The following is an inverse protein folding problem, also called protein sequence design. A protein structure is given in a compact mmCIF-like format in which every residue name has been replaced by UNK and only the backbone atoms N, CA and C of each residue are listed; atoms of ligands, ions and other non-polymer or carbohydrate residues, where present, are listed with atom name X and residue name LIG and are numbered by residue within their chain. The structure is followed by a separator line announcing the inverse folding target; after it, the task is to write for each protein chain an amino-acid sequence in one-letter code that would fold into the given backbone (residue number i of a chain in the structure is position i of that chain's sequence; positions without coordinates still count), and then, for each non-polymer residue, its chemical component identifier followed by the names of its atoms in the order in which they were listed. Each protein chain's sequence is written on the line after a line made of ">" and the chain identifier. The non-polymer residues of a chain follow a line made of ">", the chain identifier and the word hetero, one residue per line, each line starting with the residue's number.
data_IF_532299906472
#
_entry.id   IF_532299906472
#
_cell.length_a   1.000
_cell.length_b   1.000
_cell.length_c   1.000
_cell.angle_alpha   90.00
_cell.angle_beta   90.00
_cell.angle_gamma   90.00
#
_symmetry.space_group_name_H-M   'P 1'
#
loop_
_entity.id
_entity.type
_entity.pdbx_description
1 polymer ?
#
# COMPACT_ATOMS: atom_id res chain seq x y z
N UNK A 1 -40.86 10.57 -17.02
CA UNK A 1 -39.85 10.69 -16.20
C UNK A 1 -39.92 9.80 -14.69
N UNK A 2 -40.98 8.87 -14.39
CA UNK A 2 -41.17 8.08 -13.37
C UNK A 2 -40.01 7.00 -13.23
N UNK A 3 -39.75 6.52 -14.73
CA UNK A 3 -38.69 5.00 -14.74
C UNK A 3 -37.60 5.03 -14.77
N UNK A 4 -36.69 6.46 -14.92
CA UNK A 4 -35.71 6.42 -14.85
C UNK A 4 -34.92 6.40 -13.01
N UNK A 5 -35.72 7.13 -12.47
CA UNK A 5 -35.28 6.93 -10.44
C UNK A 5 -35.70 5.14 -10.66
N UNK A 6 -36.65 4.71 -10.53
CA UNK A 6 -36.60 3.34 -10.32
C UNK A 6 -35.08 2.13 -11.40
N UNK A 7 -35.21 2.50 -11.89
CA UNK A 7 -33.50 1.93 -12.59
C UNK A 7 -32.91 2.26 -12.22
N UNK A 8 -32.29 3.47 -11.55
CA UNK A 8 -30.86 3.65 -10.38
C UNK A 8 -31.62 3.04 -8.99
N UNK A 9 -32.68 2.95 -8.57
CA UNK A 9 -32.74 2.68 -7.10
C UNK A 9 -32.35 0.94 -7.32
N UNK A 10 -32.78 0.13 -8.25
CA UNK A 10 -32.27 -1.15 -8.12
C UNK A 10 -31.23 -1.11 -9.00
N UNK A 11 -30.25 -0.78 -9.30
CA UNK A 11 -29.10 -0.59 -9.57
C UNK A 11 -28.20 -0.34 -8.44
N UNK A 12 -28.46 0.81 -7.52
CA UNK A 12 -27.65 1.39 -6.51
C UNK A 12 -28.08 0.17 -5.82
N UNK A 13 -29.14 -0.99 -5.32
CA UNK A 13 -29.46 -1.53 -4.58
C UNK A 13 -28.48 -2.85 -4.62
N UNK A 14 -28.36 -3.76 -6.26
CA UNK A 14 -27.41 -4.55 -6.59
C UNK A 14 -25.94 -4.02 -6.16
N UNK A 15 -25.61 -2.66 -6.41
CA UNK A 15 -24.29 -2.60 -6.27
C UNK A 15 -24.47 -2.60 -4.56
N UNK A 16 -24.74 -2.42 -4.22
CA UNK A 16 -25.28 -2.34 -2.32
C UNK A 16 -24.80 -3.27 -1.71
N UNK A 17 -25.56 -4.50 -2.36
CA UNK A 17 -25.75 -5.63 -2.03
C UNK A 17 -24.25 -7.03 -2.20
N UNK A 18 -24.19 -6.72 -3.98
CA UNK A 18 -23.06 -7.30 -4.43
C UNK A 18 -21.49 -6.69 -3.43
N UNK A 19 -21.54 -5.10 -2.91
CA UNK A 19 -20.22 -5.02 -2.48
C UNK A 19 -20.64 -5.28 -0.51
N UNK A 20 -21.70 -5.98 -0.29
CA UNK A 20 -21.32 -6.99 0.71
C UNK A 20 -21.34 -8.15 0.95
N UNK A 21 -21.93 -8.80 -0.24
CA UNK A 21 -21.24 -9.98 -0.11
C UNK A 21 -19.70 -9.91 -0.44
N UNK A 22 -19.06 -9.13 -1.61
CA UNK A 22 -17.56 -8.80 -1.58
C UNK A 22 -16.75 -8.74 -0.23
N UNK A 23 -17.54 -7.57 0.50
CA UNK A 23 -16.56 -7.28 1.74
C UNK A 23 -17.01 -8.73 2.85
N UNK A 24 -17.89 -9.17 3.23
CA UNK A 24 -17.89 -10.33 3.76
C UNK A 24 -17.11 -11.45 3.23
N UNK A 25 -17.09 -11.95 2.05
CA UNK A 25 -16.19 -12.63 1.34
C UNK A 25 -14.55 -12.56 2.18
N UNK A 26 -14.63 -11.08 1.40
CA UNK A 26 -12.77 -11.27 2.15
C UNK A 26 -12.94 -11.17 3.59
N UNK A 27 -13.54 -10.75 4.21
CA UNK A 27 -13.31 -10.93 5.19
C UNK A 27 -13.34 -12.85 5.64
N UNK A 28 -14.23 -13.05 5.18
CA UNK A 28 -14.16 -15.12 5.90
C UNK A 28 -12.78 -15.40 5.38
N UNK A 29 -12.52 -14.76 4.29
CA UNK A 29 -10.90 -15.04 3.98
C UNK A 29 -9.92 -14.20 4.75
N UNK A 30 -9.89 -13.43 5.23
CA UNK A 30 -8.98 -12.77 6.68
C UNK A 30 -9.06 -13.50 7.63
N UNK A 31 -10.58 -13.82 8.29
CA UNK A 31 -10.15 -14.79 9.21
C UNK A 31 -9.43 -16.10 9.06
N UNK A 32 -9.99 -16.52 7.99
CA UNK A 32 -9.03 -17.98 8.26
C UNK A 32 -7.80 -17.69 7.80
N UNK A 33 -7.06 -16.91 7.20
CA UNK A 33 -5.96 -16.20 7.18
C UNK A 33 -4.83 -16.02 8.32
N UNK A 34 -5.95 -15.62 9.29
CA UNK A 34 -5.13 -15.43 10.57
C UNK A 34 -5.52 -16.72 11.31
N UNK A 35 -6.52 -17.78 10.92
CA UNK A 35 -6.46 -19.15 12.02
C UNK A 35 -5.47 -20.14 11.43
N UNK A 36 -5.20 -20.09 10.00
CA UNK A 36 -4.16 -21.03 9.21
C UNK A 36 -2.71 -20.37 9.65
N UNK A 37 -2.71 -19.21 9.74
CA UNK A 37 -1.03 -18.62 10.02
C UNK A 37 -0.35 -18.45 10.98
N UNK A 38 -1.18 -18.42 11.92
CA UNK A 38 -0.72 -18.60 13.29
C UNK A 38 0.29 -16.65 13.35
N UNK A 39 -0.46 -16.03 12.45
CA UNK A 39 0.46 -14.89 12.87
C UNK A 39 0.53 -13.96 14.11
N UNK A 40 -0.56 -14.36 15.20
CA UNK A 40 0.00 -13.73 16.29
C UNK A 40 0.79 -14.43 17.42
N UNK A 41 0.51 -15.53 17.01
CA UNK A 41 1.10 -16.38 18.34
C UNK A 41 2.95 -16.36 17.61
N UNK A 42 3.56 -16.28 16.11
CA UNK A 42 4.78 -15.93 15.69
C UNK A 42 5.55 -14.42 15.88
N UNK A 43 4.52 -13.92 16.14
CA UNK A 43 4.55 -12.05 16.58
C UNK A 43 5.63 -12.73 18.34
N UNK A 44 4.64 -13.23 18.79
CA UNK A 44 4.77 -13.33 20.21
C UNK A 44 5.67 -14.45 20.71
N UNK A 45 6.23 -14.88 19.63
CA UNK A 45 7.25 -16.07 19.68
C UNK A 45 8.43 -16.36 18.55
N UNK A 46 9.65 -15.85 18.88
CA UNK A 46 10.66 -15.84 17.95
C UNK A 46 11.48 -17.10 17.72
N UNK A 47 11.23 -18.31 18.89
CA UNK A 47 12.12 -19.66 18.66
C UNK A 47 11.54 -20.60 17.27
N UNK A 48 10.12 -20.41 16.84
CA UNK A 48 10.17 -21.06 15.47
C UNK A 48 10.40 -20.23 14.40
N UNK A 49 11.04 -19.04 14.29
CA UNK A 49 11.26 -18.29 13.02
C UNK A 49 12.61 -18.33 12.78
N UNK A 50 13.54 -18.71 14.35
CA UNK A 50 14.84 -18.70 14.19
C UNK A 50 15.09 -19.90 13.62
N UNK A 51 14.15 -21.18 13.90
CA UNK A 51 14.28 -23.01 13.04
C UNK A 51 14.20 -23.07 12.06
N UNK A 52 13.44 -21.61 11.12
CA UNK A 52 12.92 -22.21 10.10
C UNK A 52 13.86 -21.35 9.23
N UNK A 53 13.31 -22.41 7.76
CA UNK A 53 14.53 -21.66 7.11
C UNK A 53 14.34 -20.93 5.56
N UNK A 54 15.49 -20.12 5.26
CA UNK A 54 15.35 -19.47 4.15
C UNK A 54 14.01 -18.74 3.53
N UNK A 55 14.13 -20.80 3.16
CA UNK A 55 12.64 -20.60 1.90
C UNK A 55 10.93 -20.18 3.23
N UNK A 56 11.31 -20.89 4.11
CA UNK A 56 10.07 -20.63 4.51
C UNK A 56 9.53 -19.66 5.32
N UNK A 57 10.85 -19.27 6.03
CA UNK A 57 11.01 -17.76 6.38
C UNK A 57 10.38 -16.36 4.95
N UNK A 58 10.71 -16.34 4.00
CA UNK A 58 10.40 -15.93 2.64
C UNK A 58 8.74 -16.14 2.09
N UNK A 59 8.72 -17.97 2.52
CA UNK A 59 7.12 -17.85 2.43
C UNK A 59 6.18 -17.05 3.38
N UNK A 60 6.79 -17.40 4.73
CA UNK A 60 5.97 -16.98 5.65
C UNK A 60 5.63 -14.70 5.34
N UNK A 61 6.96 -14.57 4.90
CA UNK A 61 6.76 -12.52 4.60
C UNK A 61 6.29 -11.99 3.72
N UNK A 62 5.82 -13.41 2.68
CA UNK A 62 5.29 -13.39 1.53
C UNK A 62 3.42 -13.30 2.02
N UNK A 63 3.23 -14.43 2.71
CA UNK A 63 2.14 -14.22 3.18
C UNK A 63 1.67 -13.77 4.36
N UNK A 64 2.18 -12.85 5.22
CA UNK A 64 2.30 -11.75 5.85
C UNK A 64 1.62 -10.48 5.13
N UNK A 65 2.42 -10.15 4.18
CA UNK A 65 2.07 -8.89 3.09
C UNK A 65 0.66 -9.10 2.09
N UNK A 66 0.18 -10.45 1.97
CA UNK A 66 -0.91 -10.53 1.23
C UNK A 66 -2.17 -10.48 2.24
N UNK A 67 -1.77 -11.19 4.01
CA UNK A 67 -2.87 -10.36 4.61
C UNK A 67 -3.23 -9.32 5.13
N UNK A 68 -2.00 -8.44 4.87
CA UNK A 68 -2.50 -7.30 5.34
C UNK A 68 -3.10 -6.26 3.76
N UNK A 69 -2.65 -6.90 2.54
CA UNK A 69 -3.53 -6.74 2.05
C UNK A 69 -5.20 -6.79 2.04
N UNK A 70 -5.12 -8.24 2.26
CA UNK A 70 -6.64 -8.55 2.29
C UNK A 70 -7.37 -7.66 3.53
N UNK A 71 -6.60 -7.46 4.65
CA UNK A 71 -6.93 -6.85 5.69
C UNK A 71 -7.57 -5.59 4.95
N UNK A 72 -6.48 -4.70 4.50
CA UNK A 72 -7.11 -3.41 4.31
C UNK A 72 -8.20 -3.11 3.02
N UNK A 73 -8.44 -4.35 2.14
CA UNK A 73 -9.90 -4.36 1.36
C UNK A 73 -10.96 -4.26 2.36
N UNK A 74 -10.57 -5.17 3.18
CA UNK A 74 -12.33 -5.14 4.41
C UNK A 74 -12.64 -3.80 4.79
N UNK A 75 -10.89 -3.43 5.18
CA UNK A 75 -11.06 -1.65 6.13
C UNK A 75 -11.58 -1.04 5.04
N UNK A 76 -11.01 -0.55 3.99
CA UNK A 76 -11.15 0.24 2.64
C UNK A 76 -12.75 0.14 2.30
N UNK A 77 -13.25 -1.05 2.25
CA UNK A 77 -14.54 -1.75 1.28
C UNK A 77 -15.53 -1.21 2.15
N UNK A 78 -15.71 -1.23 3.41
CA UNK A 78 -16.88 -0.84 4.48
C UNK A 78 -16.58 0.99 4.03
N UNK A 79 -16.03 1.94 4.37
CA UNK A 79 -16.01 3.18 3.92
C UNK A 79 -16.70 3.23 2.72
N UNK A 80 -15.86 2.85 1.77
CA UNK A 80 -16.10 3.21 0.60
C UNK A 80 -17.19 2.57 -0.10
N UNK A 81 -18.02 1.30 0.45
CA UNK A 81 -19.24 1.17 0.20
C UNK A 81 -20.18 2.35 0.30
N UNK A 82 -19.82 3.02 1.92
CA UNK A 82 -20.59 4.18 2.07
C UNK A 82 -20.89 5.32 1.59
N UNK A 83 -19.54 5.71 1.34
CA UNK A 83 -19.36 6.67 0.16
C UNK A 83 -20.39 6.47 -1.22
N UNK A 84 -20.35 5.67 -1.86
CA UNK A 84 -20.85 5.32 -2.86
C UNK A 84 -22.38 5.18 -2.57
N UNK A 85 -23.30 4.94 -1.44
CA UNK A 85 -24.52 5.30 -0.72
C UNK A 85 -24.81 6.51 -1.27
N UNK A 86 -23.95 7.17 -0.91
CA UNK A 86 -24.07 8.97 -0.74
C UNK A 86 -23.83 9.23 -2.03
N UNK A 87 -23.62 8.95 -3.11
CA UNK A 87 -23.45 9.07 -4.59
C UNK A 87 -22.08 9.78 -4.39
N UNK A 88 -20.96 9.66 -3.42
CA UNK A 88 -19.76 10.23 -4.17
C UNK A 88 -18.89 8.70 -4.29
N UNK A 89 -18.26 9.69 -5.40
CA UNK A 89 -17.08 8.89 -5.73
C UNK A 89 -15.77 7.84 -4.80
N UNK A 90 -15.61 6.67 -4.57
CA UNK A 90 -14.67 6.12 -3.42
C UNK A 90 -13.64 6.74 -4.26
N UNK A 91 -12.27 6.39 -3.22
CA UNK A 91 -10.87 6.37 -3.99
C UNK A 91 -11.05 4.67 -4.11
N UNK A 92 -10.07 4.73 -5.49
CA UNK A 92 -9.36 3.08 -5.80
C UNK A 92 -9.25 2.30 -4.73
N UNK A 93 -9.37 1.10 -4.32
CA UNK A 93 -9.37 0.25 -3.55
C UNK A 93 -7.57 -0.26 -3.81
N UNK A 94 -6.90 -0.80 -2.92
CA UNK A 94 -5.45 -0.75 -2.83
C UNK A 94 -5.04 -2.48 -4.02
N UNK A 95 -4.42 -1.81 -4.79
CA UNK A 95 -3.92 -2.75 -5.77
C UNK A 95 -3.36 -4.48 -5.24
N UNK A 96 -3.19 -5.26 -5.60
CA UNK A 96 -2.34 -6.20 -5.05
C UNK A 96 -1.07 -5.92 -5.03
N UNK A 97 -0.40 -6.32 -3.83
CA UNK A 97 1.41 -5.76 -3.91
C UNK A 97 2.17 -6.87 -4.34
N UNK A 98 1.93 -8.01 -5.33
CA UNK A 98 2.48 -8.87 -5.68
C UNK A 98 2.86 -8.67 -6.95
N UNK A 99 1.39 -8.09 -7.50
CA UNK A 99 1.89 -6.91 -8.98
C UNK A 99 2.05 -5.62 -8.94
N UNK A 100 3.26 -5.49 -7.92
CA UNK A 100 3.87 -4.15 -7.82
C UNK A 100 5.11 -4.29 -8.47
N UNK A 101 5.62 -4.14 -9.14
CA UNK A 101 7.13 -4.37 -9.81
C UNK A 101 8.04 -2.74 -9.63
N UNK A 102 7.21 -1.67 -9.32
CA UNK A 102 8.49 0.09 -8.91
C UNK A 102 7.70 0.23 -7.53
N UNK A 103 9.29 0.48 -6.92
CA UNK A 103 8.40 1.10 -5.19
C UNK A 103 7.92 2.62 -5.94
N UNK A 104 8.37 3.30 -6.58
CA UNK A 104 7.84 4.46 -7.18
C UNK A 104 6.22 4.58 -7.39
N UNK A 105 5.89 3.60 -7.90
CA UNK A 105 4.52 2.80 -8.01
C UNK A 105 3.98 2.80 -6.97
N UNK A 106 4.51 1.38 -6.19
CA UNK A 106 3.62 1.20 -4.69
C UNK A 106 3.40 2.45 -3.87
N UNK A 107 4.55 3.23 -3.68
CA UNK A 107 4.27 4.44 -3.00
C UNK A 107 3.12 5.76 -3.73
N UNK A 108 3.35 5.40 -4.74
CA UNK A 108 2.10 6.68 -6.07
C UNK A 108 0.64 5.56 -5.32
N UNK A 109 0.47 4.38 -5.65
CA UNK A 109 -0.66 3.49 -5.38
C UNK A 109 -0.99 2.78 -4.10
N UNK A 110 -0.01 3.05 -3.75
CA UNK A 110 -0.40 2.20 -1.98
C UNK A 110 -1.33 2.97 -0.86
N UNK A 111 -2.54 2.24 -0.87
CA UNK A 111 -4.06 3.43 -0.63
C UNK A 111 -4.21 3.58 1.10
N UNK A 112 -3.31 2.88 1.56
CA UNK A 112 -2.92 3.21 2.80
C UNK A 112 -2.17 4.71 3.38
N UNK A 113 -1.70 5.27 1.55
CA UNK A 113 -1.15 6.32 1.63
C UNK A 113 -2.11 7.54 0.88
N UNK A 114 -3.62 7.07 0.67
CA UNK A 114 -4.08 8.08 -0.08
C UNK A 114 -4.33 9.75 0.79
N UNK A 115 -5.01 9.07 2.24
CA UNK A 115 -5.01 10.40 3.33
C UNK A 115 -3.28 10.84 3.55
N UNK A 116 -2.60 9.84 4.00
CA UNK A 116 -1.23 10.24 4.53
C UNK A 116 -0.51 10.76 3.65
N UNK A 117 -0.32 10.23 2.31
CA UNK A 117 0.52 11.09 1.42
C UNK A 117 0.32 12.52 0.74
N UNK A 118 -1.33 12.65 0.90
CA UNK A 118 -1.90 14.47 0.66
C UNK A 118 -1.21 15.05 1.56
N UNK A 119 -1.16 14.58 2.53
CA UNK A 119 -0.44 15.45 3.96
C UNK A 119 1.05 14.96 3.74
N UNK A 120 1.73 14.22 3.57
CA UNK A 120 3.08 13.90 3.74
C UNK A 120 3.71 14.59 2.26
N UNK A 121 3.16 14.28 1.15
CA UNK A 121 3.53 15.15 0.09
C UNK A 121 3.26 16.77 0.15
N UNK A 122 2.54 17.16 0.59
CA UNK A 122 1.89 18.70 0.57
C UNK A 122 2.75 19.31 1.54
N UNK A 123 2.99 18.68 2.70
CA UNK A 123 3.30 19.68 3.59
C UNK A 123 4.62 18.90 4.26
N UNK A 124 5.29 17.14 3.81
CA UNK A 124 6.40 17.65 4.18
C UNK A 124 7.39 17.59 3.00
N UNK A 125 6.86 16.83 1.71
CA UNK A 125 8.10 16.54 0.54
C UNK A 125 8.13 17.50 -0.58
N UNK A 126 6.84 18.62 -0.80
CA UNK A 126 6.66 19.76 -1.86
C UNK A 126 7.38 21.65 -0.94
N UNK A 127 7.39 21.25 0.20
CA UNK A 127 7.76 22.53 1.23
C UNK A 127 9.24 22.23 1.43
N UNK A 128 9.97 20.86 1.27
CA UNK A 128 10.92 20.90 1.42
C UNK A 128 12.19 20.49 0.15
N UNK A 129 11.49 21.22 -1.02
CA UNK A 129 12.12 21.36 -2.21
C UNK A 129 12.15 20.10 -3.44
N UNK A 130 11.45 18.72 -2.76
CA UNK A 130 11.28 18.02 -3.48
C UNK A 130 11.00 17.96 -4.95
N UNK A 131 10.41 19.41 -5.45
CA UNK A 131 10.17 19.35 -6.40
C UNK A 131 11.02 20.55 -7.31
N UNK A 132 12.34 20.73 -6.41
CA UNK A 132 13.31 21.63 -7.25
C UNK A 132 14.45 20.46 -7.94
N UNK A 133 14.91 20.76 -9.32
CA UNK A 133 15.54 19.63 -10.37
C UNK A 133 16.93 19.18 -9.18
N UNK A 134 17.55 19.79 -7.98
CA UNK A 134 18.65 18.93 -7.04
C UNK A 134 18.44 17.57 -6.85
N UNK A 135 19.50 17.22 -7.17
CA UNK A 135 19.54 15.51 -6.82
C UNK A 135 19.29 15.46 -4.84
N UNK A 136 19.82 15.89 -4.59
CA UNK A 136 19.95 16.29 -3.01
C UNK A 136 18.78 16.98 -2.71
N UNK A 137 18.37 17.70 -3.26
CA UNK A 137 16.43 17.91 -2.15
C UNK A 137 15.71 16.70 -2.60
N UNK A 138 16.08 16.13 -3.92
CA UNK A 138 15.01 15.03 -3.46
C UNK A 138 15.31 13.93 -2.78
N UNK A 139 16.75 13.60 -2.45
CA UNK A 139 16.70 12.65 -1.41
C UNK A 139 16.59 12.76 -0.05
N UNK A 140 17.07 14.34 0.08
CA UNK A 140 16.70 14.52 1.88
C UNK A 140 15.36 14.96 2.22
N UNK A 141 14.23 14.98 0.73
CA UNK A 141 12.58 15.11 1.05
C UNK A 141 12.25 13.66 1.13
N UNK A 142 12.55 12.62 0.33
CA UNK A 142 12.55 11.64 0.03
C UNK A 142 12.81 11.00 1.95
N UNK A 143 14.05 11.22 2.06
CA UNK A 143 14.46 10.38 3.29
C UNK A 143 13.67 11.11 4.80
N UNK A 144 13.80 11.92 4.56
CA UNK A 144 12.48 12.66 6.05
C UNK A 144 11.40 12.52 5.82
N UNK A 145 10.53 12.03 4.46
CA UNK A 145 9.20 11.67 4.68
C UNK A 145 9.21 10.01 5.60
N UNK A 146 10.10 9.32 4.37
CA UNK A 146 10.13 8.04 4.85
C UNK A 146 10.32 7.74 6.88
N UNK A 147 11.49 8.66 7.31
CA UNK A 147 11.73 9.05 8.87
C UNK A 147 10.48 9.68 9.47
N UNK A 148 9.69 9.98 9.22
CA UNK A 148 8.46 10.56 9.29
C UNK A 148 7.12 9.46 9.30
N UNK A 149 7.17 8.85 8.12
CA UNK A 149 6.14 7.28 8.00
C UNK A 149 6.74 6.57 9.28
N UNK A 150 8.18 6.30 9.66
CA UNK A 150 8.55 5.47 10.38
C UNK A 150 7.90 5.69 12.00
N UNK A 151 8.28 7.11 11.95
CA UNK A 151 7.99 7.11 13.29
C UNK A 151 6.23 7.67 13.51
N UNK A 152 5.49 7.89 13.06
CA UNK A 152 4.08 7.66 12.82
C UNK A 152 3.47 6.27 13.29
N UNK A 153 3.93 5.26 13.05
CA UNK A 153 3.98 3.60 13.26
C UNK A 153 4.41 3.76 14.11
N UNK A 154 4.82 4.63 15.13
CA UNK A 154 5.27 3.86 16.69
C UNK A 154 6.68 3.73 16.67
N UNK A 155 7.74 4.48 15.74
CA UNK A 155 9.04 4.89 15.88
C UNK A 155 10.00 3.18 16.47
N UNK A 156 9.80 2.24 15.98
CA UNK A 156 10.01 0.95 17.00
C UNK A 156 11.15 0.69 15.71
N UNK A 157 12.42 0.30 15.92
CA UNK A 157 13.29 -0.27 15.51
C UNK A 157 13.42 -0.92 13.98
N UNK A 158 12.36 -2.17 14.20
CA UNK A 158 11.98 -2.72 13.17
C UNK A 158 11.40 -2.22 11.92
N UNK A 159 11.09 -0.97 12.38
CA UNK A 159 10.35 0.54 11.25
C UNK A 159 11.46 1.26 10.85
N UNK A 160 12.31 1.75 11.79
CA UNK A 160 13.26 2.59 10.76
C UNK A 160 13.72 1.43 9.98
N UNK A 161 14.32 -0.04 10.01
CA UNK A 161 15.24 -0.65 9.05
C UNK A 161 14.02 -0.98 7.97
N UNK A 162 12.68 -0.90 8.23
CA UNK A 162 11.93 -0.99 7.19
C UNK A 162 11.75 0.42 5.96
N UNK A 163 11.54 1.37 6.85
CA UNK A 163 11.77 2.54 5.95
C UNK A 163 13.02 3.28 5.47
N UNK A 164 14.31 2.85 6.02
CA UNK A 164 15.53 2.68 5.39
C UNK A 164 15.62 1.71 4.00
N UNK A 165 15.27 0.84 4.44
CA UNK A 165 15.15 -0.48 3.17
C UNK A 165 14.17 -0.02 1.64
N UNK A 166 13.10 0.86 2.03
CA UNK A 166 12.07 1.72 0.87
C UNK A 166 12.34 2.55 0.42
N UNK A 167 13.56 3.39 0.96
CA UNK A 167 14.13 4.30 0.74
C UNK A 167 15.20 4.14 0.05
N UNK A 168 15.95 3.62 0.22
CA UNK A 168 17.22 2.71 -0.60
C UNK A 168 16.35 2.32 -1.86
N UNK A 169 15.08 1.49 -1.78
CA UNK A 169 14.54 0.99 -2.81
C UNK A 169 13.80 1.71 -4.13
N UNK A 170 13.79 3.33 -3.28
CA UNK A 170 13.45 4.53 -4.37
C UNK A 170 14.47 4.99 -5.00
N UNK A 171 15.65 5.30 -4.15
CA UNK A 171 16.94 5.61 -4.69
C UNK A 171 17.18 4.92 -5.92
N UNK A 172 17.28 3.37 -5.84
CA UNK A 172 18.01 2.23 -6.44
C UNK A 172 17.20 2.57 -7.90
N UNK A 173 15.75 2.24 -7.77
CA UNK A 173 15.12 2.46 -8.44
C UNK A 173 15.46 4.18 -9.32
N UNK A 174 15.12 4.75 -9.10
CA UNK A 174 15.60 6.44 -9.52
C UNK A 174 16.88 6.61 -10.18
N UNK A 175 17.97 6.13 -9.64
CA UNK A 175 19.41 5.77 -9.99
C UNK A 175 19.07 5.03 -10.97
N UNK A 176 18.20 3.61 -11.13
CA UNK A 176 18.57 2.66 -12.50
C UNK A 176 17.81 3.70 -13.74
N UNK A 177 16.59 4.27 -13.28
CA UNK A 177 15.59 5.23 -14.51
C UNK A 177 16.69 6.68 -15.01
N UNK A 178 17.80 6.74 -14.10
CA UNK A 178 18.52 7.77 -14.80
C UNK A 178 19.57 7.66 -15.70
N UNK A 179 20.22 6.33 -15.16
CA UNK A 179 21.40 5.56 -15.98
C UNK A 179 20.13 5.44 -17.59
N UNK A 180 19.72 4.68 -17.43
CA UNK A 180 18.44 4.15 -18.51
C UNK A 180 18.31 5.38 -19.58
N UNK A 181 18.58 6.73 -18.70
CA UNK A 181 17.88 7.72 -19.38
C UNK A 181 18.77 8.36 -20.06
N UNK A 182 20.04 7.46 -20.25
CA UNK A 182 21.48 8.52 -20.76
C UNK A 182 21.47 7.88 -22.10
N UNK A 183 21.74 8.90 -23.08
CA UNK A 183 21.20 8.49 -24.57
C UNK A 183 22.35 7.65 -25.25
N UNK A 184 23.61 7.14 -24.42
CA UNK A 184 24.33 6.19 -24.60
C UNK A 184 23.97 4.95 -24.34
N UNK A 185 23.20 4.75 -23.51
CA UNK A 185 22.47 3.36 -23.01
C UNK A 185 20.91 3.08 -23.95
N UNK A 186 20.72 4.11 -24.43
CA UNK A 186 19.40 4.06 -25.28
C UNK A 186 19.77 3.59 -26.55
N UNK A 187 20.70 4.30 -26.94
CA UNK A 187 21.64 3.52 -28.68
C UNK A 187 22.17 2.26 -28.36
N UNK A 188 22.17 1.58 -27.46
CA UNK A 188 23.06 0.11 -27.09
C UNK A 188 21.56 -0.55 -26.61
N UNK A 189 20.84 -0.54 -26.40
CA UNK A 189 19.27 -1.24 -26.44
C UNK A 189 18.51 -0.97 -27.70
#
# INVERSE_FOLDING_TARGET
>A
MRTQETFSLKTNLSIFIVGIFRIFFWWCLAELMIHLMYIHALYSSALPLEAASYWALGGLALAQVLFFYVKYLVLYGVPALLLQMDGLKPPALPCCVSLMHSFTKMWRLSLITLLIRNFTYRYIYVPMGGSQSSLLGMLFSTALTFAFVSYWHGGQSYLWYWGALNWLGVIVENGVKRILSISLIQNLI
#
